data_IF_776325195048
#
_entry.id   IF_776325195048
#
_cell.length_a   1.000
_cell.length_b   1.000
_cell.length_c   1.000
_cell.angle_alpha   90.00
_cell.angle_beta   90.00
_cell.angle_gamma   90.00
#
_symmetry.space_group_name_H-M   'P 1'
#
loop_
_entity.id
_entity.type
_entity.pdbx_description
1 polymer ?
#
# COMPACT_ATOMS: atom_id res chain seq x y z
N UNK A 1 3.25 7.65 -58.49
CA UNK A 1 2.01 7.56 -56.93
C UNK A 1 2.57 7.26 -55.74
N UNK A 2 4.08 7.04 -55.61
CA UNK A 2 5.07 6.95 -54.24
C UNK A 2 5.87 7.95 -53.73
N UNK A 3 5.42 9.50 -53.97
CA UNK A 3 5.85 10.12 -53.34
C UNK A 3 5.21 11.33 -53.01
N UNK A 4 3.83 11.30 -53.27
CA UNK A 4 2.64 12.15 -52.29
C UNK A 4 2.46 11.70 -51.38
N UNK A 5 2.16 10.19 -50.64
CA UNK A 5 2.11 9.72 -49.51
C UNK A 5 3.23 9.67 -48.62
N UNK A 6 4.49 9.90 -49.16
CA UNK A 6 5.87 10.05 -48.15
C UNK A 6 5.25 11.64 -46.91
N UNK A 7 5.34 13.12 -48.49
CA UNK A 7 5.37 14.13 -47.98
C UNK A 7 3.90 14.26 -46.78
N UNK A 8 3.31 13.38 -47.17
CA UNK A 8 1.21 13.49 -46.59
C UNK A 8 1.65 12.63 -45.16
N UNK A 9 2.98 11.93 -45.05
CA UNK A 9 2.80 11.38 -43.20
C UNK A 9 3.96 12.15 -42.61
N UNK A 10 5.13 12.92 -43.19
CA UNK A 10 5.88 13.48 -42.23
C UNK A 10 5.30 14.75 -41.58
N UNK A 11 4.31 15.34 -42.49
CA UNK A 11 3.21 16.60 -41.83
C UNK A 11 2.19 16.36 -40.77
N UNK A 12 1.86 14.79 -40.52
CA UNK A 12 1.70 15.29 -39.22
C UNK A 12 2.31 14.71 -38.31
N UNK A 13 3.32 14.26 -37.86
CA UNK A 13 4.49 13.81 -37.16
C UNK A 13 5.09 15.39 -36.68
N UNK A 14 5.00 16.38 -37.02
CA UNK A 14 5.55 17.76 -37.02
C UNK A 14 4.83 18.67 -36.37
N UNK A 15 3.42 18.07 -36.14
CA UNK A 15 2.13 19.13 -36.04
C UNK A 15 1.92 19.25 -34.49
N UNK A 16 2.86 18.91 -33.33
CA UNK A 16 2.72 19.25 -32.04
C UNK A 16 3.47 19.76 -31.10
N UNK A 17 4.40 20.63 -31.90
CA UNK A 17 5.47 21.29 -31.10
C UNK A 17 5.06 22.50 -30.93
N UNK A 18 4.40 22.99 -31.56
CA UNK A 18 3.35 24.77 -31.37
C UNK A 18 2.79 25.05 -30.40
N UNK A 19 2.71 24.73 -29.08
CA UNK A 19 1.75 25.39 -28.21
C UNK A 19 2.74 25.90 -27.08
N UNK A 20 3.54 26.88 -27.60
CA UNK A 20 3.78 28.10 -27.30
C UNK A 20 3.15 29.14 -26.25
N UNK A 21 3.22 29.55 -25.44
CA UNK A 21 2.43 30.17 -24.41
C UNK A 21 2.84 30.65 -22.98
N UNK A 22 4.02 31.55 -22.47
CA UNK A 22 4.29 31.95 -21.32
C UNK A 22 3.32 32.39 -20.81
N UNK A 23 3.00 32.58 -19.67
CA UNK A 23 2.99 34.49 -18.76
C UNK A 23 3.63 34.00 -17.23
N UNK A 24 4.38 35.19 -17.14
CA UNK A 24 4.83 35.48 -15.54
C UNK A 24 3.90 36.67 -15.64
N UNK A 25 2.93 36.18 -14.25
CA UNK A 25 2.35 37.78 -13.45
C UNK A 25 4.10 38.59 -12.73
N UNK A 26 4.50 39.48 -12.57
CA UNK A 26 4.76 40.43 -11.66
C UNK A 26 4.05 40.67 -11.13
N UNK A 27 4.43 41.18 -9.52
CA UNK A 27 4.05 41.62 -8.30
C UNK A 27 2.43 42.46 -8.30
N UNK A 28 2.34 42.50 -7.14
CA UNK A 28 1.89 43.03 -5.98
C UNK A 28 0.57 43.36 -6.11
N UNK A 29 -0.06 42.79 -5.07
CA UNK A 29 -1.64 42.87 -3.86
C UNK A 29 -1.60 42.21 -2.69
N UNK A 30 -1.12 43.16 -2.18
CA UNK A 30 -1.49 42.61 -0.44
C UNK A 30 -3.20 41.67 -0.44
N UNK A 31 -2.75 40.70 0.18
CA UNK A 31 -4.36 40.00 1.09
C UNK A 31 -3.87 38.67 1.62
N UNK A 32 -3.91 38.23 2.68
CA UNK A 32 -3.93 37.07 3.51
C UNK A 32 -4.41 36.20 2.63
N UNK A 33 -4.01 34.69 2.20
CA UNK A 33 -4.96 34.11 2.13
C UNK A 33 -3.70 32.46 2.38
N UNK A 34 -4.08 31.58 3.47
CA UNK A 34 -3.52 30.32 3.81
C UNK A 34 -3.33 29.89 2.40
N UNK A 35 -1.84 29.25 2.57
CA UNK A 35 -1.77 28.09 1.33
C UNK A 35 -2.49 26.53 1.92
N UNK A 36 -3.53 25.60 1.04
CA UNK A 36 -4.37 24.80 0.88
C UNK A 36 -2.91 23.96 0.19
N UNK A 37 -3.18 22.49 0.51
CA UNK A 37 -2.75 21.31 0.41
C UNK A 37 -1.05 21.34 0.25
N UNK A 38 -0.65 21.24 1.41
CA UNK A 38 0.56 19.89 1.96
C UNK A 38 -0.83 19.27 2.41
N UNK A 39 -1.08 17.95 1.73
CA UNK A 39 -2.21 17.10 2.44
C UNK A 39 -1.27 16.35 3.13
N UNK A 40 -1.47 17.00 4.52
CA UNK A 40 -0.85 15.83 5.39
C UNK A 40 -1.79 14.98 5.98
N UNK A 41 -1.44 13.56 5.50
CA UNK A 41 -1.66 12.36 5.85
C UNK A 41 -2.19 12.19 6.95
N UNK A 42 -3.35 12.05 7.76
CA UNK A 42 -2.97 12.35 9.12
C UNK A 42 -2.53 11.14 9.20
N UNK A 43 -1.91 11.01 10.42
CA UNK A 43 -0.88 10.22 10.95
C UNK A 43 -1.93 9.24 11.61
N UNK A 44 -1.64 7.93 10.90
CA UNK A 44 -2.46 6.52 11.28
C UNK A 44 -2.86 6.28 12.58
N UNK A 45 -1.71 6.33 13.63
CA UNK A 45 -1.51 6.40 15.06
C UNK A 45 -2.20 7.40 15.73
N UNK A 46 -2.53 8.49 14.99
CA UNK A 46 -3.47 9.14 15.83
C UNK A 46 -4.84 9.43 15.21
N UNK A 47 -5.01 9.07 14.29
CA UNK A 47 -6.75 8.80 14.06
C UNK A 47 -7.26 8.11 14.53
N UNK A 48 -6.49 6.37 14.78
CA UNK A 48 -7.48 5.55 15.79
C UNK A 48 -7.76 6.54 17.28
N UNK A 49 -6.99 7.32 17.91
CA UNK A 49 -7.50 8.16 19.06
C UNK A 49 -8.37 8.98 19.00
N UNK A 50 -8.98 9.38 17.80
CA UNK A 50 -9.79 10.16 17.85
C UNK A 50 -11.46 9.40 17.06
N UNK A 51 -11.14 7.82 17.19
CA UNK A 51 -12.36 7.05 17.59
C UNK A 51 -13.43 7.73 18.77
N UNK A 52 -14.17 7.42 18.36
CA UNK A 52 -15.47 7.67 19.66
C UNK A 52 -14.93 6.16 20.68
N UNK A 53 -14.89 6.60 22.12
CA UNK A 53 -14.93 5.78 22.31
C UNK A 53 -15.86 4.28 22.91
N UNK A 54 -15.33 3.50 22.39
CA UNK A 54 -16.27 2.26 22.08
C UNK A 54 -16.53 2.05 23.84
N UNK A 55 -17.63 1.07 24.14
CA UNK A 55 -18.12 0.46 25.45
C UNK A 55 -16.91 0.15 26.30
N UNK A 56 -17.34 0.38 27.53
CA UNK A 56 -15.65 -0.05 28.30
C UNK A 56 -15.06 -1.62 28.22
N UNK A 57 -16.09 -2.31 27.78
CA UNK A 57 -15.37 -4.16 28.14
C UNK A 57 -14.28 -4.45 26.44
N UNK A 58 -15.07 -3.65 25.38
CA UNK A 58 -14.44 -3.28 24.41
C UNK A 58 -13.06 -2.86 24.44
N UNK A 59 -12.77 -1.63 25.00
CA UNK A 59 -11.39 -0.82 25.30
C UNK A 59 -10.55 -2.34 25.81
N UNK A 60 -11.09 -2.47 26.92
CA UNK A 60 -10.02 -3.59 28.08
C UNK A 60 -10.32 -4.91 26.86
N UNK A 61 -10.69 -5.52 25.88
CA UNK A 61 -10.22 -6.05 25.05
C UNK A 61 -9.07 -5.63 24.56
N UNK A 62 -9.51 -4.51 23.55
CA UNK A 62 -8.00 -4.08 22.60
C UNK A 62 -7.22 -4.18 23.48
N UNK A 63 -6.91 -3.33 25.25
CA UNK A 63 -5.39 -3.28 26.11
C UNK A 63 -5.23 -4.66 25.71
N UNK A 64 -5.96 -5.55 25.89
CA UNK A 64 -5.62 -6.98 26.24
C UNK A 64 -4.36 -7.50 25.28
N UNK A 65 -4.91 -7.51 24.01
CA UNK A 65 -4.62 -7.55 22.08
C UNK A 65 -3.25 -6.71 22.68
N UNK A 66 -3.12 -5.43 22.47
CA UNK A 66 -2.36 -4.28 22.52
C UNK A 66 -1.04 -5.02 23.75
N UNK A 67 -1.47 -5.48 24.69
CA UNK A 67 -0.18 -6.00 25.93
C UNK A 67 0.15 -7.57 24.93
N UNK A 68 -0.53 -8.32 24.73
CA UNK A 68 -0.43 -9.46 24.39
C UNK A 68 0.84 -9.84 23.11
N UNK A 69 0.33 -8.58 21.86
CA UNK A 69 1.37 -8.57 20.67
C UNK A 69 2.54 -8.00 20.86
N UNK A 70 2.45 -6.92 21.85
CA UNK A 70 3.89 -6.17 22.54
C UNK A 70 4.84 -7.68 23.48
N UNK A 71 3.96 -8.68 24.19
CA UNK A 71 4.74 -9.33 24.67
C UNK A 71 5.42 -10.39 23.87
N UNK A 72 4.73 -10.83 22.74
CA UNK A 72 5.32 -11.80 21.51
C UNK A 72 6.03 -11.06 20.86
N UNK A 73 6.16 -9.59 20.24
CA UNK A 73 7.44 -9.01 19.38
C UNK A 73 8.33 -9.17 20.97
N UNK A 74 8.25 -9.42 22.15
CA UNK A 74 8.95 -8.91 23.18
C UNK A 74 9.93 -7.49 23.63
N UNK A 75 8.54 -6.63 23.29
CA UNK A 75 8.67 -5.35 23.91
C UNK A 75 7.90 -4.88 24.86
N UNK A 76 8.70 -4.34 25.42
CA UNK A 76 7.67 -3.69 26.96
C UNK A 76 6.99 -2.64 26.73
N UNK A 77 7.47 -1.88 25.78
CA UNK A 77 6.20 -0.84 25.28
C UNK A 77 6.21 -0.39 23.98
N UNK A 78 5.57 0.28 23.07
CA UNK A 78 5.10 0.44 21.77
C UNK A 78 6.51 1.21 21.46
N UNK A 79 6.87 0.77 20.34
CA UNK A 79 7.36 2.20 19.43
C UNK A 79 7.62 3.29 19.65
N UNK A 80 8.26 4.69 20.08
CA UNK A 80 8.36 5.58 19.47
C UNK A 80 7.82 6.47 18.47
N UNK A 81 6.83 7.35 18.18
CA UNK A 81 6.40 7.86 16.65
C UNK A 81 7.70 9.25 16.77
N UNK A 82 8.15 8.49 15.31
CA UNK A 82 9.52 9.53 15.03
C UNK A 82 9.13 9.85 13.36
N UNK A 83 9.81 10.49 13.17
CA UNK A 83 10.32 10.66 11.52
C UNK A 83 10.55 9.64 10.48
N UNK A 84 9.42 8.58 10.31
CA UNK A 84 9.83 7.58 9.50
C UNK A 84 10.49 7.58 8.21
N UNK A 85 11.42 6.62 7.69
CA UNK A 85 11.90 5.93 6.22
C UNK A 85 11.28 6.60 5.15
N UNK A 86 11.97 7.43 4.00
CA UNK A 86 10.66 8.47 2.80
C UNK A 86 10.07 5.93 2.33
N UNK A 87 8.34 6.63 2.43
CA UNK A 87 8.16 5.30 2.07
C UNK A 87 8.40 4.42 0.55
N UNK A 88 9.18 5.41 -0.39
CA UNK A 88 9.44 5.01 -1.38
C UNK A 88 10.52 3.77 -0.98
N UNK A 89 11.52 4.48 -0.18
CA UNK A 89 12.55 3.39 0.07
C UNK A 89 12.33 2.08 0.98
N UNK A 90 11.37 2.67 1.97
CA UNK A 90 10.86 1.72 2.89
C UNK A 90 10.20 0.28 1.72
N UNK A 91 9.12 0.36 0.76
CA UNK A 91 8.47 0.00 -0.15
C UNK A 91 9.17 -0.46 -0.95
N UNK A 92 10.54 0.07 -1.74
CA UNK A 92 11.76 -0.56 -2.72
C UNK A 92 12.40 -1.47 -1.80
N UNK A 93 13.02 -1.42 -0.17
CA UNK A 93 13.35 -1.97 0.38
C UNK A 93 12.88 -3.71 0.67
N UNK A 94 11.72 -3.55 0.74
CA UNK A 94 10.54 -4.74 1.31
C UNK A 94 10.26 -5.78 -0.39
N UNK A 95 10.14 -5.06 -1.40
CA UNK A 95 10.05 -5.54 -2.78
C UNK A 95 11.33 -5.92 -2.98
N UNK A 96 12.34 -5.39 -2.77
CA UNK A 96 14.01 -6.12 -3.61
C UNK A 96 14.19 -7.56 -2.49
N UNK A 97 14.11 -6.99 -1.15
CA UNK A 97 14.20 -8.34 0.11
C UNK A 97 13.37 -9.65 -0.05
N UNK A 98 12.59 -9.51 -1.12
CA UNK A 98 11.45 -10.58 -0.64
C UNK A 98 10.59 -11.05 0.83
N UNK A 99 10.78 -10.00 1.55
CA UNK A 99 10.42 -10.10 2.82
C UNK A 99 8.77 -9.68 2.75
N UNK A 100 8.21 -9.18 1.73
CA UNK A 100 6.75 -8.96 1.44
C UNK A 100 6.51 -8.53 0.09
N UNK A 101 5.50 -8.63 -0.22
CA UNK A 101 4.42 -7.96 -1.81
C UNK A 101 3.82 -6.59 -1.85
N UNK A 102 4.54 -5.39 -2.68
CA UNK A 102 3.70 -4.13 -2.28
C UNK A 102 3.15 -3.97 -3.91
N UNK A 103 1.87 -3.53 -3.92
CA UNK A 103 0.76 -3.51 -4.15
C UNK A 103 1.00 -2.03 -4.83
N UNK A 104 0.51 -1.55 -5.98
CA UNK A 104 0.90 -0.35 -6.72
C UNK A 104 0.09 0.58 -5.98
N UNK A 105 -1.39 0.52 -6.03
CA UNK A 105 -1.07 1.70 -4.41
C UNK A 105 -0.49 1.80 -2.84
N UNK A 106 0.62 0.92 -3.09
CA UNK A 106 1.24 1.03 -1.71
C UNK A 106 1.15 0.25 -0.43
N UNK A 107 -0.24 -0.61 -0.49
CA UNK A 107 -0.31 -1.48 0.70
C UNK A 107 0.69 -2.76 0.30
N UNK A 108 0.94 -3.19 1.51
CA UNK A 108 2.15 -3.76 1.47
C UNK A 108 1.35 -5.43 2.42
N UNK A 109 1.80 -6.28 1.68
CA UNK A 109 1.65 -7.84 2.27
C UNK A 109 2.85 -8.79 2.61
N UNK A 110 2.46 -9.09 4.12
CA UNK A 110 3.82 -9.85 4.18
C UNK A 110 3.73 -11.39 3.75
N UNK A 111 5.06 -11.88 3.20
CA UNK A 111 5.25 -13.34 2.28
C UNK A 111 4.98 -13.95 3.52
N UNK A 112 4.71 -15.05 3.62
CA UNK A 112 4.70 -16.00 4.75
C UNK A 112 5.45 -16.99 4.77
N UNK A 113 6.72 -16.61 5.74
CA UNK A 113 7.85 -17.68 5.48
C UNK A 113 8.16 -18.04 6.48
N UNK A 114 7.40 -17.75 7.16
CA UNK A 114 7.22 -18.22 9.17
C UNK A 114 5.92 -18.31 9.55
N UNK A 115 4.81 -18.51 9.19
CA UNK A 115 3.34 -18.13 9.72
C UNK A 115 2.32 -19.09 9.22
N UNK A 116 2.78 -19.33 7.96
CA UNK A 116 1.42 -19.97 7.32
C UNK A 116 1.73 -21.79 7.37
N UNK A 117 2.74 -22.57 7.77
CA UNK A 117 2.99 -23.84 7.57
C UNK A 117 2.48 -24.12 9.22
N UNK A 118 1.57 -23.36 10.07
CA UNK A 118 1.53 -24.16 11.57
C UNK A 118 -0.31 -24.54 11.53
N UNK A 119 -1.01 -24.18 10.84
CA UNK A 119 -2.39 -24.61 10.53
C UNK A 119 -3.84 -25.14 9.17
N UNK A 120 -2.99 -24.64 7.83
CA UNK A 120 -3.57 -25.11 7.31
C UNK A 120 -2.72 -26.13 5.95
N UNK A 121 -1.56 -26.13 6.40
CA UNK A 121 -0.93 -26.84 5.37
C UNK A 121 -0.71 -28.43 5.73
N UNK A 122 -1.27 -28.55 6.58
CA UNK A 122 -0.99 -29.91 7.80
C UNK A 122 -1.92 -30.45 8.86
N UNK A 123 -3.29 -29.95 8.55
CA UNK A 123 -4.56 -30.68 8.91
C UNK A 123 -4.72 -31.64 7.93
N UNK A 124 -4.38 -33.00 7.64
CA UNK A 124 -4.56 -33.55 7.06
C UNK A 124 -6.01 -33.75 6.82
N UNK A 125 -6.97 -33.19 6.13
CA UNK A 125 -8.24 -33.62 5.62
C UNK A 125 -8.51 -34.68 5.75
N UNK A 126 -8.77 -35.44 6.33
CA UNK A 126 -9.54 -37.02 6.52
C UNK A 126 -9.15 -37.66 5.35
N UNK A 127 -8.24 -38.51 5.57
CA UNK A 127 -7.04 -39.15 4.12
C UNK A 127 -8.20 -39.80 3.06
N UNK A 128 -8.08 -38.52 2.13
CA UNK A 128 -8.95 -39.11 0.83
C UNK A 128 -8.81 -40.21 0.11
N UNK A 129 -9.79 -41.08 0.86
CA UNK A 129 -9.83 -42.52 0.25
C UNK A 129 -10.50 -42.59 -0.96
N UNK A 130 -9.87 -42.88 -2.09
CA UNK A 130 -9.84 -43.62 -2.96
C UNK A 130 -10.59 -45.04 -3.11
N UNK A 131 -11.85 -44.81 -3.64
CA UNK A 131 -12.77 -46.23 -3.98
C UNK A 131 -12.74 -46.51 -5.82
N UNK A 132 -12.13 -47.70 -5.50
CA UNK A 132 -11.76 -48.57 -6.80
C UNK A 132 -13.08 -49.49 -6.85
N UNK A 133 -13.91 -49.29 -7.67
CA UNK A 133 -14.65 -50.56 -7.63
C UNK A 133 -15.06 -50.89 -9.50
N UNK A 134 -15.15 -52.71 -9.52
CA UNK A 134 -14.77 -52.95 -10.73
C UNK A 134 -16.32 -53.56 -10.79
N UNK A 135 -16.68 -53.68 -12.24
CA UNK A 135 -18.19 -53.99 -12.91
C UNK A 135 -18.41 -55.90 -12.57
N UNK A 136 -19.34 -56.07 -12.25
CA UNK A 136 -19.60 -57.32 -11.87
C UNK A 136 -19.91 -58.52 -13.44
N UNK A 137 -19.91 -59.30 -13.76
CA UNK A 137 -20.04 -60.03 -14.41
C UNK A 137 -21.31 -60.11 -15.23
#
# INVERSE_FOLDING_TARGET
MSSLTLVTGVLLLSGCLSGGCSPTPAESGSQGAGRPDDSVTPCPSCALAQRPKDSEEQTDMVEAVKRHILNMLHLNARPNVTHPVPRAALLNAIRKLHVGRVGEDGTVEIEEDAGGLGEHREQPEEQPFEIITFAEP
#
